data_IF_107105406722
#
_entry.id   IF_107105406722
#
_cell.length_a   1.000
_cell.length_b   1.000
_cell.length_c   1.000
_cell.angle_alpha   90.00
_cell.angle_beta   90.00
_cell.angle_gamma   90.00
#
_symmetry.space_group_name_H-M   'P 1'
#
loop_
_entity.id
_entity.type
_entity.pdbx_description
1 polymer ?
#
# COMPACT_ATOMS: atom_id res chain seq x y z
N UNK A 1 16.56 -12.41 0.88
CA UNK A 1 15.55 -11.61 0.49
C UNK A 1 15.24 -10.17 1.30
N UNK A 2 15.03 -8.98 0.64
CA UNK A 2 15.49 -7.57 1.14
C UNK A 2 13.90 -7.26 1.17
N UNK A 3 13.00 -7.66 2.72
CA UNK A 3 11.80 -7.04 2.22
C UNK A 3 11.60 -5.86 2.62
N UNK A 4 12.37 -5.09 3.23
CA UNK A 4 12.36 -3.73 3.42
C UNK A 4 12.59 -2.62 2.47
N UNK A 5 13.95 -3.15 1.23
CA UNK A 5 13.93 -2.81 0.09
C UNK A 5 12.64 -2.88 -1.18
N UNK A 6 11.32 -4.04 -0.70
CA UNK A 6 10.99 -4.65 -1.65
C UNK A 6 9.60 -3.63 -1.27
N UNK A 7 9.71 -3.30 -0.10
CA UNK A 7 8.49 -2.40 0.55
C UNK A 7 8.25 -1.10 -0.09
N UNK A 8 10.01 -0.45 -0.09
CA UNK A 8 10.12 0.90 -0.59
C UNK A 8 9.98 0.97 -2.23
N UNK A 9 10.39 -0.44 -2.98
CA UNK A 9 9.69 -0.02 -3.88
C UNK A 9 8.34 -0.43 -4.20
N UNK A 10 7.54 -1.15 -3.75
CA UNK A 10 5.96 -0.83 -3.86
C UNK A 10 5.48 0.77 -3.46
N UNK A 11 5.89 1.10 -2.50
CA UNK A 11 5.51 2.57 -1.90
C UNK A 11 5.81 3.60 -3.11
N UNK A 12 7.39 3.49 -3.99
CA UNK A 12 7.87 3.71 -5.49
C UNK A 12 7.20 4.14 -6.21
N UNK A 13 6.13 2.28 -6.60
CA UNK A 13 5.37 2.48 -7.69
C UNK A 13 3.69 3.16 -7.56
N UNK A 14 3.50 3.03 -6.44
CA UNK A 14 2.24 3.93 -6.11
C UNK A 14 2.31 5.49 -5.79
N UNK A 15 3.88 5.71 -5.56
CA UNK A 15 4.02 6.84 -5.90
C UNK A 15 4.56 7.34 -7.53
N UNK A 16 4.58 7.08 -8.10
CA UNK A 16 4.51 7.14 -9.66
C UNK A 16 3.04 7.57 -10.34
N UNK A 17 2.14 6.68 -9.21
CA UNK A 17 0.70 6.96 -9.68
C UNK A 17 0.26 8.21 -9.84
N UNK A 18 0.81 9.34 -8.50
CA UNK A 18 0.68 10.52 -8.24
C UNK A 18 -0.05 10.35 -6.63
N UNK A 19 -0.02 9.50 -6.00
CA UNK A 19 -0.54 8.90 -4.77
C UNK A 19 0.99 9.19 -3.40
N UNK A 20 0.84 9.78 -2.48
CA UNK A 20 2.04 9.43 -1.12
C UNK A 20 1.85 8.29 -0.99
N UNK A 21 2.85 7.71 -0.56
CA UNK A 21 2.99 6.44 -0.05
C UNK A 21 4.35 6.53 0.56
N UNK A 22 3.67 5.38 2.30
CA UNK A 22 5.17 5.29 3.01
C UNK A 22 4.99 3.87 3.44
N UNK A 23 6.08 3.47 4.03
CA UNK A 23 6.15 1.82 4.52
C UNK A 23 6.51 2.07 6.12
N UNK A 24 6.85 3.34 6.84
CA UNK A 24 6.26 3.61 8.14
C UNK A 24 5.41 4.37 8.57
N UNK A 25 4.15 3.49 9.30
CA UNK A 25 2.86 3.89 9.56
C UNK A 25 3.23 5.00 10.75
N UNK A 26 4.67 5.28 11.38
CA UNK A 26 4.90 6.34 12.36
C UNK A 26 4.76 7.53 11.31
N UNK A 27 5.38 7.54 10.21
CA UNK A 27 5.74 8.58 9.63
C UNK A 27 4.61 8.94 8.86
N UNK A 28 3.44 8.15 8.80
CA UNK A 28 2.59 7.94 7.62
C UNK A 28 1.40 9.23 7.74
N UNK A 29 1.20 10.02 6.92
CA UNK A 29 0.41 11.32 6.89
C UNK A 29 -0.65 11.15 6.13
N UNK A 30 -1.77 11.10 6.34
CA UNK A 30 -2.81 11.22 5.24
C UNK A 30 -3.01 12.79 4.79
N UNK A 31 -3.84 12.48 3.48
CA UNK A 31 -4.05 11.61 2.71
C UNK A 31 -2.99 10.84 1.88
N UNK A 32 -3.25 9.58 1.81
CA UNK A 32 -2.07 8.99 1.51
C UNK A 32 -1.95 7.42 1.18
N UNK A 33 -0.98 6.06 1.09
CA UNK A 33 -0.70 5.18 1.27
C UNK A 33 -0.08 4.56 2.11
N UNK A 34 -0.38 3.29 3.10
CA UNK A 34 0.42 2.81 3.26
C UNK A 34 0.46 1.23 3.40
N UNK A 35 2.12 0.92 3.07
CA UNK A 35 2.32 -0.15 2.58
C UNK A 35 2.50 -1.46 3.47
N UNK A 36 1.87 -2.28 3.96
CA UNK A 36 2.14 -3.40 4.86
C UNK A 36 2.59 -4.59 4.14
N UNK A 37 3.32 -5.64 4.76
CA UNK A 37 3.72 -6.94 4.33
C UNK A 37 2.27 -7.75 5.33
N UNK A 38 2.11 -8.17 3.89
CA UNK A 38 0.87 -8.95 4.24
C UNK A 38 1.06 -10.55 4.57
N UNK A 39 1.92 -11.29 3.32
CA UNK A 39 2.20 -12.77 3.43
C UNK A 39 3.41 -12.69 2.36
N UNK A 40 4.21 -14.26 2.77
CA UNK A 40 5.54 -14.44 1.61
C UNK A 40 5.20 -15.36 1.14
N UNK A 41 5.23 -16.31 0.21
CA UNK A 41 5.08 -17.52 -0.61
C UNK A 41 5.96 -18.10 -0.92
N UNK A 42 6.93 -18.66 -0.69
CA UNK A 42 7.79 -19.86 -1.26
C UNK A 42 7.65 -20.35 -2.64
N UNK A 43 8.08 -20.15 -4.06
CA UNK A 43 7.84 -20.60 -5.31
C UNK A 43 8.94 -22.03 -5.18
N UNK A 44 8.08 -23.09 -5.21
CA UNK A 44 8.22 -24.59 -4.67
C UNK A 44 9.51 -25.15 -6.25
N UNK A 45 9.18 -24.05 -7.32
CA UNK A 45 9.67 -24.70 -8.52
C UNK A 45 10.95 -23.19 -8.98
N UNK A 46 10.48 -22.35 -8.25
CA UNK A 46 11.47 -20.90 -8.66
C UNK A 46 12.61 -21.48 -7.62
N UNK A 47 14.29 -21.68 -7.53
CA UNK A 47 15.09 -21.00 -6.89
C UNK A 47 15.33 -19.52 -6.38
N UNK A 48 15.43 -19.09 -5.09
CA UNK A 48 15.51 -17.99 -4.58
C UNK A 48 14.38 -17.03 -5.24
N UNK A 49 13.37 -17.29 -5.60
CA UNK A 49 11.97 -16.08 -5.78
C UNK A 49 11.32 -16.62 -4.73
N UNK A 50 10.80 -15.54 -4.81
CA UNK A 50 9.24 -15.35 -3.77
C UNK A 50 8.00 -14.31 -4.42
N UNK A 51 6.89 -14.94 -3.91
CA UNK A 51 6.07 -14.10 -4.01
C UNK A 51 5.40 -13.50 -2.77
N UNK A 52 5.25 -11.98 -3.08
CA UNK A 52 5.15 -11.27 -2.19
C UNK A 52 3.85 -10.75 -1.79
N UNK A 53 2.96 -10.48 -1.30
CA UNK A 53 2.01 -10.42 -1.06
C UNK A 53 1.77 -8.60 0.03
N UNK A 54 1.43 -7.66 -0.38
CA UNK A 54 1.41 -6.72 0.25
C UNK A 54 0.15 -5.68 0.41
N UNK A 55 -0.26 -5.56 1.54
CA UNK A 55 -1.54 -4.71 1.85
C UNK A 55 -1.29 -3.63 2.16
N UNK A 56 -2.20 -2.61 0.79
CA UNK A 56 -2.26 -1.51 0.45
C UNK A 56 -2.88 -0.55 1.04
N UNK A 57 -3.39 0.10 2.07
CA UNK A 57 -3.94 0.77 2.42
C UNK A 57 -4.24 2.41 2.04
N UNK A 58 -5.30 3.04 1.48
CA UNK A 58 -5.74 4.28 1.19
C UNK A 58 -6.01 4.95 1.99
N UNK A 59 -5.57 5.77 2.62
CA UNK A 59 -6.80 6.44 3.61
C UNK A 59 -6.93 7.74 3.67
N UNK A 60 -7.99 8.49 3.32
CA UNK A 60 -8.21 10.15 2.76
C UNK A 60 -8.30 11.24 4.34
N UNK A 61 -7.53 12.26 3.71
CA UNK A 61 -7.99 12.91 4.57
C UNK A 61 -8.78 13.98 5.68
N UNK A 62 -8.86 14.16 6.44
CA UNK A 62 -9.59 14.64 7.27
C UNK A 62 -10.91 15.70 6.91
N UNK A 63 -11.41 15.62 5.85
CA UNK A 63 -12.52 16.60 4.93
C UNK A 63 -13.67 16.56 5.63
N UNK A 64 -14.36 15.25 6.13
CA UNK A 64 -15.92 15.10 6.07
C UNK A 64 -15.97 13.92 5.52
N UNK A 65 -16.96 13.11 5.68
CA UNK A 65 -17.37 11.62 5.27
C UNK A 65 -17.47 11.36 3.63
N UNK A 66 -17.69 12.92 3.12
CA UNK A 66 -18.38 12.99 1.48
C UNK A 66 -16.69 12.70 0.70
N UNK A 67 -16.11 13.84 1.30
CA UNK A 67 -15.28 14.55 0.59
C UNK A 67 -14.17 13.39 1.12
N UNK A 68 -14.09 12.99 2.08
CA UNK A 68 -13.33 11.77 2.02
C UNK A 68 -13.63 10.31 1.49
N UNK A 69 -14.73 10.64 1.04
CA UNK A 69 -14.99 9.32 -0.21
C UNK A 69 -14.40 9.47 -1.86
N UNK A 70 -14.75 10.94 -2.19
CA UNK A 70 -14.35 11.20 -3.03
C UNK A 70 -12.74 11.67 -2.96
N UNK A 71 -11.71 11.72 -2.08
CA UNK A 71 -10.56 11.75 -2.66
C UNK A 71 -10.23 10.07 -2.40
N UNK A 72 -10.77 9.35 -1.68
CA UNK A 72 -10.09 7.96 -1.83
C UNK A 72 -10.54 7.29 -3.44
N UNK A 73 -12.04 8.13 -4.20
CA UNK A 73 -12.15 7.04 -5.65
C UNK A 73 -10.64 8.09 -6.42
N UNK A 74 -10.19 9.30 -6.08
CA UNK A 74 -9.44 9.91 -6.56
C UNK A 74 -8.02 9.24 -6.84
N UNK A 75 -7.72 8.54 -5.46
CA UNK A 75 -6.01 7.89 -5.17
C UNK A 75 -6.46 6.59 -5.97
N UNK A 76 -7.63 5.97 -5.56
CA UNK A 76 -7.89 4.44 -6.04
C UNK A 76 -7.77 4.65 -7.83
N UNK A 77 -8.58 5.43 -8.51
CA UNK A 77 -8.35 5.80 -9.78
C UNK A 77 -6.58 6.00 -10.42
N UNK A 78 -6.22 6.62 -9.57
CA UNK A 78 -4.76 6.79 -9.90
C UNK A 78 -3.86 6.21 -9.90
N UNK A 79 -3.93 4.87 -8.88
CA UNK A 79 -2.92 3.24 -8.39
C UNK A 79 -3.93 2.36 -9.50
N UNK A 80 -4.65 1.99 -9.86
CA UNK A 80 -5.35 1.00 -10.42
C UNK A 80 -5.28 1.09 -12.27
N UNK A 81 -5.26 2.25 -12.73
CA UNK A 81 -4.84 2.74 -14.15
C UNK A 81 -3.35 2.08 -14.41
N UNK A 82 -2.57 1.54 -12.91
CA UNK A 82 -1.04 1.15 -13.43
C UNK A 82 -0.68 -0.11 -12.71
N UNK A 83 -1.75 0.05 -11.80
CA UNK A 83 -0.77 -1.61 -10.68
C UNK A 83 -2.14 -2.45 -10.63
N UNK A 84 -3.39 -2.80 -11.40
CA UNK A 84 -3.92 -4.10 -11.84
C UNK A 84 -4.69 -4.23 -10.38
N UNK A 85 -5.21 -3.44 -9.87
CA UNK A 85 -6.04 -3.73 -8.38
C UNK A 85 -7.21 -4.15 -8.91
N UNK A 86 -7.44 -5.72 -8.17
CA UNK A 86 -8.45 -6.18 -8.35
C UNK A 86 -9.25 -6.18 -7.42
N UNK A 87 -9.37 -6.04 -6.21
CA UNK A 87 -10.82 -6.01 -5.37
C UNK A 87 -10.10 -4.95 -4.33
N UNK A 88 -10.92 -3.89 -3.45
CA UNK A 88 -10.89 -3.17 -3.27
C UNK A 88 -12.07 -3.19 -1.60
N UNK A 89 -11.63 -3.15 -0.07
CA UNK A 89 -12.48 -3.52 0.66
C UNK A 89 -12.42 -2.20 1.22
N UNK A 90 -13.25 -1.08 2.16
CA UNK A 90 -13.68 -0.21 2.97
C UNK A 90 -12.85 -0.56 4.08
N UNK A 91 -12.55 0.21 4.71
CA UNK A 91 -10.87 0.36 6.06
C UNK A 91 -11.62 1.72 6.85
N UNK A 92 -11.28 0.95 8.44
CA UNK A 92 -11.27 2.25 8.98
C UNK A 92 -9.76 2.53 9.38
N UNK A 93 -9.19 3.24 9.75
CA UNK A 93 -7.53 3.75 9.66
C UNK A 93 -7.66 4.35 11.05
N UNK A 94 -6.99 4.41 12.02
CA UNK A 94 -6.50 4.61 13.37
C UNK A 94 -4.72 4.88 13.40
N UNK A 95 -4.24 5.92 13.48
CA UNK A 95 -2.99 6.77 12.96
C UNK A 95 -2.76 7.53 14.90
N UNK A 96 -2.29 6.91 15.53
CA UNK A 96 -1.67 7.11 16.65
C UNK A 96 -1.09 8.86 16.64
N UNK A 97 -0.42 9.15 15.02
CA UNK A 97 0.31 10.09 14.49
C UNK A 97 -0.97 11.28 14.75
N UNK A 98 -2.37 11.24 13.98
CA UNK A 98 -2.99 11.91 13.89
C UNK A 98 -3.98 12.06 15.27
N UNK A 99 -3.96 11.16 16.10
CA UNK A 99 -4.44 11.54 17.54
C UNK A 99 -5.67 11.84 17.87
N UNK A 100 -6.71 11.27 16.33
CA UNK A 100 -7.95 12.03 16.24
C UNK A 100 -8.76 11.04 15.61
N UNK A 101 -8.88 9.52 15.89
CA UNK A 101 -9.66 8.69 15.47
C UNK A 101 -9.42 8.18 14.54
N UNK A 102 -10.42 7.82 13.83
CA UNK A 102 -10.64 7.07 12.92
C UNK A 102 -11.24 7.88 11.56
N UNK A 103 -9.76 7.62 10.38
CA UNK A 103 -10.01 7.97 9.60
C UNK A 103 -10.62 6.59 7.74
N UNK A 104 -11.33 7.22 6.96
CA UNK A 104 -12.06 6.45 5.84
C UNK A 104 -10.84 6.15 4.83
N UNK A 105 -10.76 4.85 4.48
CA UNK A 105 -9.70 4.05 3.71
C UNK A 105 -10.07 3.45 3.13
N UNK A 106 -9.26 2.81 1.87
CA UNK A 106 -9.71 1.65 1.41
C UNK A 106 -8.31 0.74 0.69
N UNK A 107 -8.98 -0.23 0.82
CA UNK A 107 -7.74 -1.51 1.01
C UNK A 107 -7.60 -2.33 -0.10
N UNK A 108 -6.64 -2.88 -0.77
CA UNK A 108 -6.56 -3.76 -1.56
C UNK A 108 -5.16 -4.82 -1.44
N UNK A 109 -4.52 -5.66 -2.00
CA UNK A 109 -3.24 -6.56 -1.85
C UNK A 109 -2.97 -6.05 -3.68
N UNK A 110 -1.51 -6.16 -3.25
CA UNK A 110 -0.62 -6.04 -4.44
C UNK A 110 0.69 -6.98 -4.19
N UNK A 111 0.68 -7.91 -5.60
CA UNK A 111 1.48 -8.72 -5.32
C UNK A 111 2.66 -8.88 -6.13
N UNK A 112 3.81 -9.02 -5.31
CA UNK A 112 5.62 -8.48 -6.08
C UNK A 112 5.97 -9.41 -5.98
N UNK A 113 7.03 -10.29 -7.16
CA UNK A 113 8.01 -10.97 -7.01
C UNK A 113 9.35 -10.71 -6.62
N UNK A 114 9.95 -10.96 -5.14
CA UNK A 114 11.21 -10.76 -4.66
C UNK A 114 12.28 -12.25 -4.45
N UNK A 115 13.15 -11.27 -5.15
CA UNK A 115 14.46 -12.42 -5.85
C UNK A 115 15.55 -12.45 -4.81
N UNK A 116 16.00 -13.70 -4.23
CA UNK A 116 17.21 -13.94 -3.20
C UNK A 116 18.23 -13.59 -3.88
N UNK A 117 18.85 -13.26 -5.09
CA UNK A 117 19.82 -13.21 -5.59
C UNK A 117 20.57 -11.69 -5.70
N UNK A 118 19.59 -11.08 -5.15
CA UNK A 118 20.21 -9.37 -5.42
C UNK A 118 21.92 -8.90 -4.94
N UNK A 119 21.77 -10.19 -3.90
CA UNK A 119 23.44 -9.66 -3.31
C UNK A 119 24.70 -9.62 -3.44
N UNK A 120 24.58 -10.29 -5.09
CA UNK A 120 25.77 -9.92 -5.42
C UNK A 120 26.69 -9.16 -5.94
#
# INVERSE_FOLDING_TARGET
>A
MRLGTAAHQVADMIEDCGVDAWVDGERFRAPGALVMLQAVEYDRLGAGAHTVAWTVVLVAGDHGPTEALDDLGDMLAKVEDRLGVERVEPVTYTSPAHGRGELPGLQFTLTTTVSDETEV
#
